data_IF_725477974240
#
_entry.id   IF_725477974240
#
_cell.length_a   1.000
_cell.length_b   1.000
_cell.length_c   1.000
_cell.angle_alpha   90.00
_cell.angle_beta   90.00
_cell.angle_gamma   90.00
#
_symmetry.space_group_name_H-M   'P 1'
#
loop_
_entity.id
_entity.type
_entity.pdbx_description
1 polymer ?
#
# COMPACT_ATOMS: atom_id res chain seq x y z
N UNK A 1 -11.74 78.28 34.30
CA UNK A 1 -10.41 78.46 33.51
C UNK A 1 -9.08 77.81 34.01
N UNK A 2 -8.23 77.02 33.13
CA UNK A 2 -7.24 76.28 33.20
C UNK A 2 -6.92 74.99 34.40
N UNK A 3 -7.15 74.33 34.39
CA UNK A 3 -5.82 73.22 33.07
C UNK A 3 -4.28 72.99 34.16
N UNK A 4 -4.37 71.73 34.51
CA UNK A 4 -2.90 71.29 33.94
C UNK A 4 -2.68 69.78 35.07
N UNK A 5 -3.00 68.94 34.20
CA UNK A 5 -1.53 67.80 33.22
C UNK A 5 -1.11 66.80 34.40
N UNK A 6 -1.46 65.60 34.34
CA UNK A 6 -0.11 65.11 35.48
C UNK A 6 0.21 64.01 34.18
N UNK A 7 1.36 64.43 33.75
CA UNK A 7 2.70 63.29 33.88
C UNK A 7 2.20 61.55 33.49
N UNK A 8 2.18 61.35 32.46
CA UNK A 8 2.75 60.33 32.08
C UNK A 8 3.24 59.20 33.18
N UNK A 9 2.42 57.82 33.29
CA UNK A 9 2.92 56.62 33.60
C UNK A 9 2.54 55.64 32.02
N UNK A 10 4.03 55.45 31.83
CA UNK A 10 4.44 54.46 30.70
C UNK A 10 4.33 53.14 30.91
N UNK A 11 2.97 52.61 30.34
CA UNK A 11 3.09 50.56 30.70
C UNK A 11 2.18 50.41 29.81
N UNK A 12 3.21 50.22 28.04
CA UNK A 12 2.73 49.62 27.15
C UNK A 12 3.27 48.24 27.69
N UNK A 13 1.86 47.45 27.77
CA UNK A 13 1.61 46.21 27.77
C UNK A 13 1.42 45.89 26.46
N UNK A 14 2.24 45.59 25.42
CA UNK A 14 1.97 45.05 24.14
C UNK A 14 1.65 43.55 24.49
N UNK A 15 0.81 43.10 24.15
CA UNK A 15 -0.03 41.56 24.27
C UNK A 15 1.17 40.62 23.51
N UNK A 16 2.40 40.21 23.82
CA UNK A 16 3.49 39.57 23.31
C UNK A 16 2.53 38.62 22.56
N UNK A 17 2.11 38.58 21.17
CA UNK A 17 1.13 37.77 20.27
C UNK A 17 2.54 36.66 20.29
N UNK A 18 2.73 35.99 20.78
CA UNK A 18 3.22 34.54 20.65
C UNK A 18 2.28 34.04 19.91
N UNK A 19 2.38 34.03 18.61
CA UNK A 19 2.02 33.75 17.77
C UNK A 19 3.03 32.53 17.44
N UNK A 20 2.45 31.13 18.06
CA UNK A 20 3.40 29.22 17.80
C UNK A 20 2.36 29.10 16.38
N UNK A 21 3.40 29.52 15.60
CA UNK A 21 3.37 28.79 14.05
C UNK A 21 3.39 27.26 14.02
N UNK A 22 2.59 26.62 14.35
CA UNK A 22 2.92 25.22 13.95
C UNK A 22 3.65 24.79 13.19
N UNK A 23 4.85 24.37 13.00
CA UNK A 23 5.41 24.00 12.15
C UNK A 23 4.60 22.54 11.67
N UNK A 24 3.82 22.61 10.74
CA UNK A 24 3.41 21.66 10.47
C UNK A 24 4.47 21.13 9.24
N UNK A 25 4.85 19.55 9.98
CA UNK A 25 5.81 18.25 9.27
C UNK A 25 5.21 18.07 8.19
N UNK A 26 5.96 19.11 6.92
CA UNK A 26 5.37 18.13 5.81
C UNK A 26 5.96 16.73 5.48
N UNK A 27 5.19 15.93 5.77
CA UNK A 27 5.46 14.57 5.66
C UNK A 27 5.55 14.45 3.98
N UNK A 28 6.26 13.25 3.91
CA UNK A 28 6.07 12.96 2.56
C UNK A 28 5.46 11.94 2.06
N UNK A 29 4.47 11.51 1.30
CA UNK A 29 3.67 10.50 1.11
C UNK A 29 4.92 9.13 0.75
N UNK A 30 4.46 8.10 0.81
CA UNK A 30 5.61 6.78 0.37
C UNK A 30 4.30 6.26 -0.46
N UNK A 31 3.15 6.23 -0.46
CA UNK A 31 2.57 5.45 -1.76
C UNK A 31 1.29 6.69 -1.83
N UNK A 32 -0.24 5.99 -2.50
CA UNK A 32 -1.30 6.99 -3.03
C UNK A 32 -2.29 5.71 -3.53
N UNK A 33 -3.53 5.76 -2.54
CA UNK A 33 -4.71 5.40 -3.29
C UNK A 33 -4.84 5.23 -4.96
N UNK A 34 -5.19 4.97 -5.40
CA UNK A 34 -5.30 4.40 -6.94
C UNK A 34 -6.28 4.05 -7.23
N UNK A 35 -7.45 3.00 -6.41
CA UNK A 35 -8.13 2.77 -6.51
C UNK A 35 -9.03 2.46 -4.96
N UNK A 36 -10.61 2.35 -5.06
CA UNK A 36 -11.30 1.75 -4.18
C UNK A 36 -12.64 1.92 -4.46
N UNK A 37 -13.60 0.79 -3.67
CA UNK A 37 -14.86 0.50 -4.23
C UNK A 37 -15.71 0.68 -2.42
N UNK A 38 -16.76 1.21 -2.20
CA UNK A 38 -17.26 0.87 -0.56
C UNK A 38 -16.67 2.03 0.07
N UNK A 39 -16.09 1.85 1.13
CA UNK A 39 -15.81 2.38 2.56
C UNK A 39 -14.49 2.25 3.05
N UNK A 40 -13.24 3.04 2.80
CA UNK A 40 -11.88 2.69 3.07
C UNK A 40 -11.55 4.00 3.64
N UNK A 41 -11.07 3.47 5.25
CA UNK A 41 -10.39 4.30 5.85
C UNK A 41 -8.88 4.59 6.18
N UNK A 42 -8.44 5.89 5.92
CA UNK A 42 -6.91 5.98 6.47
C UNK A 42 -7.10 6.52 8.17
N UNK A 43 -5.91 6.01 8.99
CA UNK A 43 -5.81 6.38 10.17
C UNK A 43 -4.08 6.94 9.93
N UNK A 44 -3.83 7.84 10.05
CA UNK A 44 -2.69 8.73 10.21
C UNK A 44 -1.66 8.37 11.42
N UNK A 45 -0.76 8.12 11.60
CA UNK A 45 0.03 8.05 12.87
C UNK A 45 -0.14 8.90 13.70
N UNK A 46 -0.97 8.63 14.67
CA UNK A 46 -1.19 9.77 16.30
C UNK A 46 -2.64 10.16 16.18
N UNK A 47 -3.63 9.66 14.46
CA UNK A 47 -4.95 10.41 14.54
C UNK A 47 -5.94 9.03 15.36
N UNK A 48 -6.61 9.78 16.03
CA UNK A 48 -7.80 9.21 16.70
C UNK A 48 -8.60 8.56 15.58
N UNK A 49 -9.30 9.55 14.63
CA UNK A 49 -10.01 9.36 13.49
C UNK A 49 -9.67 9.19 12.34
N UNK A 50 -10.22 8.10 11.54
CA UNK A 50 -9.85 7.59 10.39
C UNK A 50 -10.26 9.21 9.00
N UNK A 51 -9.47 9.28 7.98
CA UNK A 51 -9.54 9.92 7.50
C UNK A 51 -10.76 8.82 6.12
N UNK A 52 -11.96 9.55 5.39
CA UNK A 52 -12.42 8.55 4.39
C UNK A 52 -11.96 8.84 3.21
N UNK A 53 -11.85 8.01 2.30
CA UNK A 53 -10.89 7.54 1.20
C UNK A 53 -11.79 8.20 -0.04
N UNK A 54 -12.08 9.58 -0.89
CA UNK A 54 -12.70 10.22 -1.75
C UNK A 54 -11.63 10.59 -2.77
N UNK A 55 -10.90 9.87 -2.64
CA UNK A 55 -9.40 10.40 -4.08
C UNK A 55 -8.03 9.69 -3.84
N UNK A 56 -7.76 10.14 -4.51
CA UNK A 56 -5.88 9.65 -4.63
C UNK A 56 -5.27 9.96 -3.34
N UNK A 57 -5.73 9.95 -2.19
CA UNK A 57 -4.91 10.21 -0.98
C UNK A 57 -3.62 9.04 -0.86
N UNK A 58 -2.90 10.43 -0.50
CA UNK A 58 -1.14 9.91 0.00
C UNK A 58 -1.50 9.35 1.51
N UNK A 59 -0.85 8.26 1.40
CA UNK A 59 -0.22 7.07 2.03
C UNK A 59 0.92 7.34 2.73
N UNK A 60 1.15 7.29 4.14
CA UNK A 60 2.19 7.58 5.02
C UNK A 60 2.98 6.66 5.78
N UNK A 61 4.10 7.16 5.98
CA UNK A 61 4.71 5.72 7.17
C UNK A 61 3.68 5.59 8.63
N UNK A 62 3.65 4.03 8.93
CA UNK A 62 2.26 4.02 10.39
C UNK A 62 1.23 3.99 9.80
N UNK A 63 0.65 4.59 8.10
CA UNK A 63 -0.82 4.70 8.41
C UNK A 63 -1.35 3.01 8.64
N UNK A 64 -2.55 2.96 9.49
CA UNK A 64 -3.55 1.92 9.00
C UNK A 64 -4.53 2.38 8.23
N UNK A 65 -4.86 1.26 7.49
CA UNK A 65 -6.03 1.37 6.50
C UNK A 65 -6.82 0.15 6.67
N UNK A 66 -8.34 0.55 6.44
CA UNK A 66 -9.38 -0.09 7.07
C UNK A 66 -10.37 0.12 6.14
N UNK A 67 -10.74 -1.35 5.64
CA UNK A 67 -11.34 -2.01 4.25
C UNK A 67 -13.05 -2.13 5.08
N UNK A 68 -14.21 -1.43 5.24
CA UNK A 68 -15.37 -2.31 5.25
C UNK A 68 -15.58 -3.27 4.78
N UNK A 69 -16.75 -4.03 5.40
CA UNK A 69 -17.42 -5.10 3.90
C UNK A 69 -17.75 -4.84 2.47
N UNK A 70 -17.70 -5.23 1.70
CA UNK A 70 -17.63 -5.18 0.21
C UNK A 70 -16.87 -3.86 -0.04
N UNK A 71 -15.83 -3.37 0.34
CA UNK A 71 -15.27 -2.86 0.50
C UNK A 71 -13.70 -2.51 -0.38
N UNK A 72 -12.81 -2.26 -0.82
CA UNK A 72 -11.43 -2.78 -0.92
C UNK A 72 -10.99 -1.71 -1.51
N UNK A 73 -9.53 -1.67 -1.88
CA UNK A 73 -8.43 -0.45 -1.75
C UNK A 73 -7.43 -1.10 -2.47
N UNK A 74 -6.89 -0.27 -3.53
CA UNK A 74 -5.68 -0.42 -4.17
C UNK A 74 -4.69 0.67 -4.43
N UNK A 75 -3.36 0.33 -3.45
CA UNK A 75 -2.69 1.59 -3.38
C UNK A 75 -1.44 1.60 -4.27
N UNK A 76 -0.73 2.35 -4.78
CA UNK A 76 0.62 2.05 -5.53
C UNK A 76 1.62 2.73 -4.47
N UNK A 77 2.81 1.99 -4.18
CA UNK A 77 3.62 2.20 -3.19
C UNK A 77 4.88 3.40 -4.13
N UNK A 78 5.91 3.61 -3.48
CA UNK A 78 6.75 4.62 -4.24
C UNK A 78 8.05 3.46 -4.83
N UNK A 79 8.22 2.43 -4.54
CA UNK A 79 8.94 0.96 -4.57
C UNK A 79 8.11 0.59 -6.23
N UNK A 80 7.58 0.87 -6.72
CA UNK A 80 6.40 0.53 -7.66
C UNK A 80 5.78 -0.96 -7.15
N UNK A 81 5.86 -1.05 -5.61
CA UNK A 81 4.92 -2.36 -5.29
C UNK A 81 3.59 -2.24 -5.31
N UNK A 82 2.13 -2.77 -5.68
CA UNK A 82 0.95 -2.73 -5.64
C UNK A 82 0.36 -3.35 -4.45
N UNK A 83 -0.17 -2.78 -3.82
CA UNK A 83 -1.29 -3.59 -2.60
C UNK A 83 -2.78 -3.40 -2.59
N UNK A 84 -2.96 -4.57 -2.97
CA UNK A 84 -4.89 -4.04 -3.21
C UNK A 84 -5.25 -4.98 -1.96
N UNK A 85 -5.95 -4.45 -1.22
CA UNK A 85 -6.41 -4.79 0.30
C UNK A 85 -8.05 -5.07 0.11
N UNK A 86 -8.82 -6.14 -0.11
CA UNK A 86 -10.12 -7.01 0.11
C UNK A 86 -10.69 -6.28 1.03
N UNK A 87 -12.23 -6.99 1.29
CA UNK A 87 -13.23 -6.73 2.09
C UNK A 87 -12.82 -6.74 3.96
N UNK A 88 -13.21 -6.27 5.03
CA UNK A 88 -13.30 -6.45 6.05
C UNK A 88 -11.12 -6.58 6.76
N UNK A 89 -10.46 -5.71 5.94
CA UNK A 89 -9.08 -5.69 5.69
C UNK A 89 -8.61 -4.80 6.73
N UNK A 90 -7.55 -4.85 7.28
CA UNK A 90 -6.99 -3.99 8.35
C UNK A 90 -5.32 -3.72 8.41
N UNK A 91 -4.57 -3.15 7.50
CA UNK A 91 -3.40 -3.22 7.07
C UNK A 91 -2.39 -2.21 7.18
N UNK A 92 -1.33 -2.47 8.00
CA UNK A 92 -0.90 -1.42 8.92
C UNK A 92 0.37 -1.18 7.98
N UNK A 93 1.26 -0.18 7.57
CA UNK A 93 2.35 0.26 6.53
C UNK A 93 3.42 0.15 8.05
N UNK A 94 3.99 -0.97 8.57
CA UNK A 94 5.09 -1.20 9.77
C UNK A 94 6.50 -0.51 9.65
N UNK A 95 6.94 -0.65 8.52
CA UNK A 95 8.21 -0.14 7.93
C UNK A 95 8.65 0.14 6.77
N UNK A 96 9.02 1.29 5.91
CA UNK A 96 9.18 1.57 4.58
C UNK A 96 10.36 2.63 4.53
N UNK A 97 11.15 2.03 3.82
CA UNK A 97 12.56 2.80 3.48
C UNK A 97 12.73 2.59 2.25
N UNK A 98 13.45 3.86 1.46
CA UNK A 98 13.82 3.40 -0.16
C UNK A 98 14.86 4.71 -0.28
N UNK A 99 16.01 3.90 0.11
CA UNK A 99 17.20 5.01 -0.28
C UNK A 99 18.19 4.59 -1.39
N UNK A 100 18.00 5.30 -2.51
CA UNK A 100 18.54 5.78 -3.64
C UNK A 100 20.39 5.16 -3.42
N UNK A 101 20.69 5.98 -2.91
CA UNK A 101 22.47 6.32 -2.95
C UNK A 101 22.85 4.72 -2.49
N UNK A 102 22.02 3.68 -1.39
CA UNK A 102 22.73 2.46 -0.66
C UNK A 102 21.74 1.57 -1.45
N UNK A 103 20.91 1.56 -2.94
CA UNK A 103 20.55 0.78 -3.39
C UNK A 103 19.32 -0.14 -2.20
N UNK A 104 18.92 0.24 -0.81
CA UNK A 104 18.41 -0.43 -0.14
C UNK A 104 17.26 0.17 0.41
N UNK A 105 16.34 -0.91 0.57
CA UNK A 105 14.42 -1.06 0.36
C UNK A 105 13.97 -1.79 1.31
N UNK A 106 13.43 -1.43 2.01
CA UNK A 106 12.67 -1.78 3.27
C UNK A 106 11.41 -1.67 3.11
N UNK A 107 10.38 -2.67 3.33
CA UNK A 107 9.10 -2.36 3.10
C UNK A 107 8.23 -3.83 3.92
N UNK A 108 7.45 -3.33 5.25
CA UNK A 108 7.12 -4.47 5.92
C UNK A 108 5.56 -4.09 5.81
N UNK A 109 4.69 -4.72 5.57
CA UNK A 109 3.42 -4.66 5.76
C UNK A 109 2.33 -5.41 6.71
N UNK A 110 1.68 -5.60 7.80
CA UNK A 110 1.48 -5.95 8.39
C UNK A 110 -0.47 -5.79 8.73
N UNK A 111 -0.68 -7.36 7.79
CA UNK A 111 -2.45 -7.57 7.59
C UNK A 111 -2.94 -7.84 9.29
N UNK A 112 -3.99 -7.54 9.36
CA UNK A 112 -4.16 -8.37 10.92
C UNK A 112 -5.73 -8.68 10.48
N UNK A 113 -6.54 -8.51 10.02
CA UNK A 113 -7.67 -8.97 9.14
C UNK A 113 -7.99 -9.06 7.76
N UNK A 114 -8.38 -9.91 7.11
CA UNK A 114 -8.70 -9.71 5.52
C UNK A 114 -7.70 -10.38 4.80
N UNK A 115 -7.73 -10.00 3.44
CA UNK A 115 -7.10 -9.90 2.67
C UNK A 115 -5.95 -9.49 1.92
N UNK A 116 -4.59 -9.30 1.73
CA UNK A 116 -4.66 -8.39 0.76
C UNK A 116 -3.44 -9.17 -0.56
N UNK A 117 -3.89 -8.54 -1.36
CA UNK A 117 -3.18 -9.21 -3.01
C UNK A 117 -1.44 -8.04 -2.70
N UNK A 118 -0.43 -8.93 -3.09
CA UNK A 118 0.49 -7.87 -3.42
C UNK A 118 1.65 -8.42 -4.56
N UNK A 119 1.87 -7.40 -5.57
CA UNK A 119 2.23 -7.33 -6.78
C UNK A 119 3.91 -6.62 -6.22
N UNK A 120 4.90 -7.19 -6.30
CA UNK A 120 5.94 -6.10 -6.38
C UNK A 120 6.90 -5.95 -7.23
N UNK A 121 7.04 -4.75 -7.39
CA UNK A 121 7.23 -3.63 -8.90
C UNK A 121 8.55 -4.09 -8.80
N UNK A 122 9.72 -4.08 -8.22
CA UNK A 122 11.08 -3.54 -8.16
C UNK A 122 11.71 -5.14 -7.25
N UNK A 123 13.05 -5.42 -7.80
CA UNK A 123 13.65 -6.58 -7.07
C UNK A 123 14.45 -5.90 -6.07
N UNK A 124 14.48 -6.46 -4.66
CA UNK A 124 14.66 -6.28 -3.58
C UNK A 124 16.36 -6.57 -3.84
N UNK A 125 17.23 -5.78 -4.00
CA UNK A 125 18.85 -6.07 -3.63
C UNK A 125 19.49 -5.66 -2.51
N UNK A 126 20.61 -6.68 -2.46
CA UNK A 126 21.37 -6.34 -1.38
C UNK A 126 21.00 -6.92 0.01
N UNK A 127 21.68 -7.44 1.11
CA UNK A 127 21.33 -8.35 2.39
C UNK A 127 20.77 -7.67 3.18
N UNK A 128 20.37 -6.46 2.91
CA UNK A 128 19.64 -5.19 3.92
C UNK A 128 18.31 -5.14 3.33
N UNK A 129 18.06 -5.51 2.35
CA UNK A 129 16.78 -5.17 1.43
C UNK A 129 15.52 -6.02 1.70
N UNK A 130 14.38 -5.99 2.09
CA UNK A 130 13.07 -7.03 2.16
C UNK A 130 11.92 -6.50 1.65
N UNK A 131 11.11 -7.40 1.03
CA UNK A 131 9.65 -7.49 1.03
C UNK A 131 9.04 -7.74 1.82
N UNK A 132 8.36 -7.77 3.14
CA UNK A 132 7.78 -8.39 4.00
C UNK A 132 6.23 -8.43 3.96
N UNK A 133 5.34 -9.49 4.31
CA UNK A 133 3.50 -9.45 4.63
C UNK A 133 3.93 -10.04 5.40
N UNK A 134 3.55 -9.77 7.59
CA UNK A 134 3.32 -9.80 7.98
C UNK A 134 1.75 -10.05 8.84
N UNK A 135 1.71 -11.13 9.58
CA UNK A 135 0.34 -11.53 9.77
C UNK A 135 0.39 -11.93 11.69
N UNK A 136 -0.34 -12.11 11.81
CA UNK A 136 -0.59 -12.60 13.06
C UNK A 136 0.17 -13.58 13.93
N UNK A 137 0.55 -14.94 12.62
CA UNK A 137 0.98 -16.03 13.04
C UNK A 137 2.26 -15.90 11.92
N UNK A 138 1.89 -15.50 10.52
CA UNK A 138 3.03 -15.83 9.84
C UNK A 138 3.48 -14.54 9.20
N UNK A 139 4.99 -14.55 8.60
CA UNK A 139 6.03 -13.72 7.71
C UNK A 139 6.06 -14.69 6.53
N UNK A 140 5.38 -13.89 5.46
CA UNK A 140 5.76 -14.16 4.05
C UNK A 140 6.80 -13.17 3.60
N UNK A 141 7.71 -13.38 3.15
CA UNK A 141 9.19 -12.72 2.81
C UNK A 141 9.02 -12.90 1.05
N UNK A 142 9.69 -12.13 0.03
CA UNK A 142 9.93 -12.46 -1.17
C UNK A 142 11.38 -12.06 -2.28
N UNK A 143 11.57 -12.59 -3.34
CA UNK A 143 12.69 -11.91 -3.93
C UNK A 143 11.71 -11.05 -5.46
N UNK A 144 10.80 -10.64 -5.19
CA UNK A 144 9.70 -10.18 -6.69
C UNK A 144 8.54 -11.21 -7.16
N UNK A 145 7.63 -10.87 -6.37
CA UNK A 145 6.31 -11.93 -6.30
C UNK A 145 5.03 -11.09 -6.54
N UNK A 146 4.18 -12.27 -7.23
CA UNK A 146 2.79 -11.65 -6.76
C UNK A 146 2.36 -12.91 -5.99
N UNK A 147 1.57 -12.39 -4.80
CA UNK A 147 1.08 -13.45 -3.88
C UNK A 147 -0.11 -12.61 -3.04
N UNK A 148 -0.88 -13.55 -2.41
CA UNK A 148 -1.95 -13.34 -1.77
C UNK A 148 -1.78 -13.48 -0.33
N UNK A 149 -1.86 -12.81 0.80
CA UNK A 149 -2.16 -12.96 2.37
C UNK A 149 -3.05 -12.88 2.87
N UNK A 150 -4.02 -13.77 3.17
CA UNK A 150 -4.77 -13.95 3.94
C UNK A 150 -5.03 -14.34 5.26
N UNK A 151 -5.83 -13.45 6.68
CA UNK A 151 -5.82 -14.16 7.53
C UNK A 151 -7.10 -13.93 8.46
N UNK A 152 -7.15 -14.70 9.36
CA UNK A 152 -8.21 -14.78 10.01
C UNK A 152 -8.24 -15.12 11.51
N UNK A 153 -8.54 -15.05 12.74
CA UNK A 153 -8.23 -15.65 14.13
C UNK A 153 -7.24 -16.73 13.93
N UNK A 154 -6.39 -16.51 14.20
CA UNK A 154 -5.10 -17.31 14.87
C UNK A 154 -4.96 -18.19 13.57
N UNK A 155 -4.67 -18.20 11.97
CA UNK A 155 -4.88 -18.32 11.12
C UNK A 155 -4.17 -18.00 9.63
N UNK A 156 -3.21 -17.84 9.03
CA UNK A 156 -3.13 -17.48 7.97
C UNK A 156 -2.50 -18.27 7.03
N UNK A 157 -3.07 -17.68 5.52
CA UNK A 157 -2.92 -18.86 4.63
C UNK A 157 -2.22 -17.77 3.30
N UNK A 158 -1.05 -18.01 2.54
CA UNK A 158 -0.38 -17.62 1.92
C UNK A 158 -0.57 -18.47 0.49
N UNK A 159 -0.66 -17.22 -0.69
CA UNK A 159 -0.67 -18.19 -1.96
C UNK A 159 0.07 -17.15 -2.89
N UNK A 160 1.07 -18.41 -3.43
CA UNK A 160 2.13 -17.74 -4.78
C UNK A 160 1.03 -17.34 -5.95
N UNK A 161 0.76 -16.60 -6.54
CA UNK A 161 0.51 -16.52 -7.57
C UNK A 161 1.27 -16.54 -8.96
N UNK A 162 2.71 -16.11 -8.75
CA UNK A 162 3.53 -15.54 -9.41
C UNK A 162 4.84 -15.56 -9.05
N UNK A 163 6.07 -15.78 -9.21
CA UNK A 163 7.53 -16.07 -8.71
C UNK A 163 6.99 -16.70 -7.15
N UNK A 164 8.73 -16.86 -6.26
CA UNK A 164 8.49 -17.27 -5.16
C UNK A 164 8.30 -16.71 -3.99
N UNK A 165 7.76 -17.30 -3.05
CA UNK A 165 7.39 -16.78 -1.35
C UNK A 165 8.00 -17.21 -0.67
N UNK A 166 8.97 -16.67 0.37
CA UNK A 166 9.37 -17.90 1.27
C UNK A 166 8.30 -17.74 2.72
N UNK A 167 7.90 -18.29 3.03
CA UNK A 167 6.80 -18.51 4.30
C UNK A 167 7.72 -18.85 5.43
N UNK A 168 7.27 -18.44 6.96
CA UNK A 168 7.71 -19.17 8.05
C UNK A 168 6.92 -18.24 9.12
N UNK A 169 6.67 -18.52 10.44
CA UNK A 169 5.96 -18.46 11.37
C UNK A 169 6.34 -17.27 11.99
N UNK A 170 5.72 -16.65 12.41
CA UNK A 170 6.43 -14.92 13.20
C UNK A 170 7.03 -15.12 14.53
N UNK A 171 6.74 -15.58 14.70
CA UNK A 171 7.74 -16.87 16.00
C UNK A 171 9.34 -17.41 15.97
N UNK A 172 10.10 -16.07 16.29
CA UNK A 172 11.80 -16.89 15.75
C UNK A 172 11.82 -18.81 16.92
N UNK A 173 11.14 -19.10 17.66
CA UNK A 173 11.40 -20.30 17.91
C UNK A 173 10.73 -21.48 17.04
N UNK A 174 9.91 -21.27 16.13
CA UNK A 174 9.56 -22.01 14.81
C UNK A 174 10.32 -21.80 13.49
N UNK A 175 11.95 -22.36 13.97
CA UNK A 175 12.59 -22.13 12.82
C UNK A 175 12.27 -22.43 11.14
N UNK A 176 11.46 -23.32 11.00
CA UNK A 176 10.90 -24.10 9.66
C UNK A 176 10.23 -22.61 8.48
N UNK A 177 10.53 -22.90 7.32
CA UNK A 177 10.47 -22.33 6.32
C UNK A 177 10.12 -22.81 5.00
N UNK A 178 8.92 -22.67 4.33
CA UNK A 178 8.94 -23.38 3.40
C UNK A 178 8.82 -21.97 2.35
N UNK A 179 9.14 -22.58 1.09
CA UNK A 179 9.12 -21.67 -0.05
C UNK A 179 8.12 -21.88 -1.21
N UNK A 180 6.53 -21.17 -1.47
CA UNK A 180 5.93 -21.36 -2.41
C UNK A 180 6.63 -21.13 -3.93
N UNK A 181 6.08 -22.04 -4.64
CA UNK A 181 6.07 -21.76 -6.28
C UNK A 181 5.08 -21.26 -6.72
N UNK A 182 4.47 -20.43 -8.09
CA UNK A 182 3.32 -20.30 -8.61
C UNK A 182 2.09 -21.69 -8.00
N UNK A 183 1.05 -21.22 -7.85
CA UNK A 183 0.31 -22.20 -7.49
C UNK A 183 0.38 -22.73 -6.28
N UNK A 184 1.10 -22.67 -5.57
CA UNK A 184 1.19 -23.28 -4.08
C UNK A 184 0.75 -22.24 -2.90
N UNK A 185 0.38 -22.44 -1.97
CA UNK A 185 -0.18 -22.35 -0.45
C UNK A 185 0.14 -22.70 0.18
N UNK A 186 0.41 -22.08 1.30
CA UNK A 186 0.86 -22.96 2.05
C UNK A 186 -0.51 -22.16 3.77
N UNK A 187 -0.59 -22.89 5.12
CA UNK A 187 -1.10 -22.27 6.05
C UNK A 187 -0.51 -22.36 7.46
N UNK A 188 -0.29 -21.44 8.29
CA UNK A 188 0.11 -21.07 9.33
C UNK A 188 -1.31 -21.09 10.29
N UNK A 189 -0.91 -21.66 11.28
CA UNK A 189 -1.80 -21.43 12.35
C UNK A 189 -0.89 -20.89 13.82
N UNK A 190 -1.63 -20.51 14.73
CA UNK A 190 -0.83 -19.74 15.44
C UNK A 190 0.00 -21.04 16.50
N UNK A 191 1.24 -20.35 16.41
CA UNK A 191 2.27 -21.67 17.36
C UNK A 191 3.02 -22.56 16.89
N UNK A 192 2.19 -23.14 15.39
CA UNK A 192 2.25 -23.85 14.42
C UNK A 192 3.19 -23.51 13.18
N UNK A 193 4.02 -24.64 13.05
CA UNK A 193 5.07 -24.92 11.48
C UNK A 193 4.29 -24.29 10.50
N UNK A 194 4.57 -23.61 9.06
CA UNK A 194 3.96 -23.80 7.91
C UNK A 194 3.83 -25.35 8.02
N UNK A 195 2.03 -25.43 7.56
CA UNK A 195 1.93 -26.49 6.78
C UNK A 195 2.70 -26.90 5.09
N UNK A 196 2.62 -28.48 4.51
CA UNK A 196 3.63 -28.55 3.86
C UNK A 196 3.52 -27.76 2.49
N UNK A 197 3.71 -27.04 1.42
CA UNK A 197 3.32 -26.30 0.41
C UNK A 197 2.31 -27.40 -0.65
N UNK A 198 1.06 -26.89 -0.62
CA UNK A 198 0.00 -27.64 -1.62
C UNK A 198 -0.59 -26.67 -2.61
N UNK A 199 -0.99 -27.75 -4.06
CA UNK A 199 -1.49 -26.83 -4.94
C UNK A 199 -3.00 -26.36 -4.96
N UNK A 200 -2.79 -24.88 -5.06
CA UNK A 200 -4.52 -24.30 -4.66
C UNK A 200 -5.28 -24.59 -6.07
N UNK A 201 -6.40 -24.87 -6.09
CA UNK A 201 -7.67 -25.30 -6.79
C UNK A 201 -7.55 -24.45 -7.84
N UNK A 202 -7.37 -24.09 -8.95
CA UNK A 202 -8.06 -23.08 -10.17
C UNK A 202 -9.40 -21.82 -8.96
N UNK A 203 -10.25 -22.52 -8.94
CA UNK A 203 -11.38 -21.85 -8.70
C UNK A 203 -11.24 -20.88 -7.71
N UNK A 204 -10.45 -21.90 -6.58
CA UNK A 204 -9.94 -20.96 -5.14
C UNK A 204 -9.35 -19.96 -5.38
N UNK A 205 -7.88 -20.11 -6.21
CA UNK A 205 -6.90 -19.23 -6.56
C UNK A 205 -8.01 -18.09 -7.16
N UNK A 206 -8.78 -18.38 -8.28
CA UNK A 206 -9.63 -17.29 -8.53
C UNK A 206 -10.23 -16.50 -7.72
N UNK A 207 -11.28 -17.04 -6.81
CA UNK A 207 -12.04 -16.47 -6.18
C UNK A 207 -10.93 -15.31 -5.26
N UNK A 208 -9.72 -16.21 -4.77
CA UNK A 208 -8.88 -15.27 -3.85
C UNK A 208 -8.35 -13.56 -4.89
N UNK A 209 -8.16 -13.66 -6.02
CA UNK A 209 -7.77 -12.84 -6.76
C UNK A 209 -8.94 -11.95 -7.10
N UNK A 210 -10.05 -12.64 -7.56
CA UNK A 210 -11.11 -11.62 -7.27
C UNK A 210 -11.58 -10.68 -6.28
N UNK A 211 -11.39 -11.27 -4.96
CA UNK A 211 -11.72 -10.75 -3.56
C UNK A 211 -11.08 -9.26 -2.85
N UNK A 212 -9.74 -9.54 -4.00
CA UNK A 212 -8.53 -8.48 -3.92
C UNK A 212 -8.44 -7.99 -5.05
N UNK A 213 -9.18 -8.01 -6.19
CA UNK A 213 -9.44 -7.27 -7.09
C UNK A 213 -10.36 -5.92 -7.34
N UNK A 214 -9.77 -5.04 -7.98
CA UNK A 214 -10.64 -3.78 -8.18
C UNK A 214 -9.60 -3.57 -9.22
N UNK A 215 -10.77 -3.19 -10.49
CA UNK A 215 -9.90 -2.39 -11.67
C UNK A 215 -9.15 -1.04 -11.20
N UNK A 216 -8.26 -0.76 -11.83
CA UNK A 216 -7.78 1.10 -11.34
C UNK A 216 -8.58 1.47 -11.96
N UNK A 217 -9.50 2.07 -11.11
CA UNK A 217 -10.55 3.31 -11.21
C UNK A 217 -10.22 4.57 -11.76
N UNK A 218 -8.74 4.82 -11.65
CA UNK A 218 -8.22 5.78 -12.27
C UNK A 218 -7.52 5.49 -13.91
N UNK A 219 -8.57 5.55 -14.33
CA UNK A 219 -8.24 6.15 -15.58
C UNK A 219 -7.82 7.55 -15.39
N UNK A 220 -6.31 8.06 -15.94
CA UNK A 220 -5.95 9.29 -15.85
C UNK A 220 -6.66 10.18 -16.45
N UNK A 221 -7.74 11.19 -15.79
CA UNK A 221 -8.63 12.26 -15.60
C UNK A 221 -8.01 12.97 -14.33
N UNK A 222 -6.76 13.26 -14.06
CA UNK A 222 -6.62 15.01 -15.04
C UNK A 222 -7.71 15.78 -15.37
N UNK A 223 -8.47 15.89 -14.41
CA UNK A 223 -8.85 17.37 -14.77
C UNK A 223 -8.97 17.78 -13.14
N UNK A 224 -8.39 19.26 -14.16
CA UNK A 224 -8.43 20.57 -13.02
C UNK A 224 -8.97 20.67 -11.73
N UNK A 225 -7.38 21.20 -11.29
CA UNK A 225 -7.19 22.44 -10.34
C UNK A 225 -5.85 22.25 -9.42
N UNK A 226 -5.31 21.40 -9.68
CA UNK A 226 -3.89 20.90 -9.28
C UNK A 226 -3.71 21.34 -7.56
N UNK A 227 -2.68 20.97 -6.84
CA UNK A 227 -1.28 20.10 -7.17
C UNK A 227 -0.73 19.60 -8.01
N UNK A 228 -0.71 20.76 -9.14
CA UNK A 228 -0.47 21.02 -10.11
C UNK A 228 0.49 20.25 -11.03
N UNK A 229 2.03 20.03 -10.02
CA UNK A 229 3.45 19.70 -10.93
C UNK A 229 3.75 18.13 -10.67
N UNK A 230 2.69 17.23 -10.11
CA UNK A 230 3.20 16.12 -9.93
C UNK A 230 2.03 15.01 -9.50
N UNK A 231 0.76 15.33 -9.77
CA UNK A 231 0.04 14.81 -10.49
C UNK A 231 0.28 14.50 -11.62
N UNK A 232 1.32 16.01 -12.65
CA UNK A 232 1.53 15.93 -13.88
C UNK A 232 2.48 14.66 -13.99
N UNK A 233 3.12 14.04 -12.75
CA UNK A 233 3.49 12.65 -12.68
C UNK A 233 3.07 11.54 -12.43
N UNK A 234 2.16 11.32 -13.30
CA UNK A 234 2.08 9.41 -13.26
C UNK A 234 3.84 9.71 -14.18
N UNK A 235 4.19 10.33 -14.17
CA UNK A 235 4.93 11.10 -15.21
C UNK A 235 6.03 10.63 -16.32
N UNK A 236 6.19 9.38 -15.99
CA UNK A 236 7.17 8.29 -16.92
C UNK A 236 6.44 7.58 -17.26
N UNK A 237 5.79 6.55 -16.65
CA UNK A 237 4.72 6.02 -16.74
C UNK A 237 4.95 5.82 -18.26
N UNK A 238 4.73 6.68 -19.46
CA UNK A 238 4.83 6.80 -21.01
C UNK A 238 6.02 6.04 -21.61
N UNK A 239 7.46 6.72 -21.24
CA UNK A 239 8.41 6.73 -21.36
C UNK A 239 9.43 5.16 -21.02
N UNK A 240 9.56 4.98 -19.89
CA UNK A 240 10.10 3.44 -19.98
C UNK A 240 9.90 2.38 -20.23
N UNK A 241 8.08 2.44 -20.08
CA UNK A 241 7.34 1.16 -20.76
C UNK A 241 7.72 0.75 -22.00
N UNK A 242 7.92 2.34 -23.08
CA UNK A 242 8.25 2.00 -24.24
C UNK A 242 9.73 1.54 -24.59
N UNK A 243 10.60 1.48 -23.73
CA UNK A 243 12.08 1.03 -23.37
C UNK A 243 12.15 -0.29 -23.22
N UNK A 244 11.32 -0.68 -22.55
CA UNK A 244 12.02 -1.78 -21.97
C UNK A 244 11.22 -3.27 -22.56
N UNK A 245 10.70 -2.53 -24.02
CA UNK A 245 9.40 -4.20 -24.47
C UNK A 245 10.32 -3.70 -26.08
N UNK A 246 11.39 -4.23 -26.01
CA UNK A 246 12.03 -3.97 -27.39
C UNK A 246 12.87 -5.37 -27.79
N UNK A 247 12.04 -6.89 -26.89
CA UNK A 247 12.30 -7.66 -27.19
C UNK A 247 11.24 -8.65 -26.41
N UNK A 248 10.50 -9.34 -27.85
CA UNK A 248 9.28 -9.96 -28.07
C UNK A 248 9.85 -11.74 -27.56
N UNK A 249 8.98 -12.12 -26.58
CA UNK A 249 8.85 -13.38 -26.36
C UNK A 249 7.48 -13.25 -25.69
N UNK A 250 6.72 -14.66 -26.06
CA UNK A 250 5.62 -14.82 -26.01
C UNK A 250 4.44 -15.33 -25.12
N UNK A 251 5.12 -14.62 -23.82
CA UNK A 251 4.62 -14.60 -22.65
C UNK A 251 3.77 -13.77 -21.86
N UNK A 252 3.85 -12.85 -22.72
CA UNK A 252 2.58 -11.47 -22.45
C UNK A 252 0.93 -12.12 -22.80
N UNK A 253 0.30 -12.69 -21.69
CA UNK A 253 -0.67 -12.96 -22.19
C UNK A 253 -1.68 -13.16 -21.13
N UNK A 254 -1.10 -12.02 -19.91
CA UNK A 254 -1.86 -12.47 -18.35
C UNK A 254 -2.27 -10.90 -18.51
N UNK A 255 -2.13 -9.72 -19.10
CA UNK A 255 -2.72 -8.76 -18.58
C UNK A 255 -3.38 -7.63 -19.57
N UNK A 256 -3.80 -8.19 -20.82
CA UNK A 256 -4.47 -7.90 -21.31
C UNK A 256 -6.41 -7.72 -21.20
N UNK A 257 -6.63 -6.90 -20.62
CA UNK A 257 -8.42 -6.36 -20.55
C UNK A 257 -8.61 -6.35 -21.80
N UNK A 258 -9.28 -7.20 -22.39
CA UNK A 258 -10.26 -7.12 -23.10
C UNK A 258 -11.80 -6.80 -22.69
N UNK A 259 -12.41 -6.04 -24.10
CA UNK A 259 -13.92 -5.39 -23.66
C UNK A 259 -13.86 -3.58 -22.76
N UNK A 260 -13.32 -3.34 -23.61
CA UNK A 260 -13.94 -1.39 -23.38
C UNK A 260 -13.95 -1.02 -25.16
N UNK A 261 -14.78 -1.79 -26.09
CA UNK A 261 -14.33 -1.67 -27.29
C UNK A 261 -15.94 -1.41 -28.02
N UNK A 262 -17.44 -1.12 -27.04
CA UNK A 262 -18.27 -0.42 -27.19
C UNK A 262 -19.05 0.64 -26.77
N UNK A 263 -18.99 1.77 -27.18
CA UNK A 263 -19.87 2.88 -26.98
C UNK A 263 -19.92 3.91 -27.83
N UNK A 264 -20.64 4.31 -28.52
CA UNK A 264 -21.08 4.75 -29.46
C UNK A 264 -20.66 5.95 -29.57
N UNK A 265 -20.30 6.45 -31.22
CA UNK A 265 -20.41 7.85 -31.57
C UNK A 265 -21.84 8.35 -31.53
N UNK A 266 -22.08 9.28 -31.05
CA UNK A 266 -22.92 10.31 -31.37
C UNK A 266 -22.49 11.69 -30.53
N UNK A 267 -22.86 12.82 -32.19
CA UNK A 267 -22.96 12.87 -33.58
C UNK A 267 -21.61 13.56 -34.28
#
# INVERSE_FOLDING_TARGET
MTNNLKIISLFFIIPFLFASTLLAANKKPIGAVVAWTGDVYIYHEGESQGAKVKGMEGIYYQDTIITSNRSRVKILMKDDSILSLGENGRLVIKDYLLEEASDERVSTFKIFAGKVRTLVGRVFRGGKSHFRVETPTAIAGIKGTDFIVSTTEGESEIVSISGEVAVRNISPSIPDEVVLKPRLGTKIQDGMSPSTPAEIPSGRLNALIEETSIPVTAAIELREAGCAGCHEKIYSAKLRYKKQHLETSEQCQICHIKDLAVVREIP
#
